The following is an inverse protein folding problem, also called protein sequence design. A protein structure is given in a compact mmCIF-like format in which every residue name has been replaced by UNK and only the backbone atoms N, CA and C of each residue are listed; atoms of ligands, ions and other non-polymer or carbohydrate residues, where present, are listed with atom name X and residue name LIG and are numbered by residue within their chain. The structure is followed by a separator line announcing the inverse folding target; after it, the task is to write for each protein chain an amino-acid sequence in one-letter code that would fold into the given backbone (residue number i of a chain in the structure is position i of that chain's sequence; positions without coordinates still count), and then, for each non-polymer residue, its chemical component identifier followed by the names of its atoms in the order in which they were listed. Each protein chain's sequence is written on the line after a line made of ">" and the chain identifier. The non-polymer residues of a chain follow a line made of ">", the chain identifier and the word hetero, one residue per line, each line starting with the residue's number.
data_IF_740296666641
#
_entry.id   IF_740296666641
#
_cell.length_a   1.000
_cell.length_b   1.000
_cell.length_c   1.000
_cell.angle_alpha   90.00
_cell.angle_beta   90.00
_cell.angle_gamma   90.00
#
_symmetry.space_group_name_H-M   'P 1'
#
loop_
_entity.id
_entity.type
_entity.pdbx_description
1 polymer ?
#
# COMPACT_ATOMS: atom_id res chain seq x y z
N UNK A 1 62.39 28.11 -76.74
CA UNK A 1 62.25 28.39 -78.54
C UNK A 1 60.57 27.60 -78.16
N UNK A 2 59.44 28.14 -78.69
CA UNK A 2 58.34 28.54 -78.73
C UNK A 2 57.37 27.85 -78.21
N UNK A 3 56.16 28.30 -77.27
CA UNK A 3 55.70 29.43 -78.03
C UNK A 3 53.98 28.71 -78.19
N UNK A 4 53.23 29.08 -77.92
CA UNK A 4 51.73 29.07 -78.38
C UNK A 4 51.20 29.79 -77.56
N UNK A 5 49.59 30.76 -78.16
CA UNK A 5 49.27 31.75 -77.02
C UNK A 5 47.47 31.27 -77.20
N UNK A 6 46.72 31.58 -76.27
CA UNK A 6 45.43 32.35 -76.60
C UNK A 6 44.53 32.49 -75.11
N UNK A 7 44.39 33.80 -74.91
CA UNK A 7 43.35 34.11 -74.52
C UNK A 7 42.48 33.57 -73.08
N UNK A 8 41.80 34.52 -72.06
CA UNK A 8 40.98 35.24 -72.21
C UNK A 8 40.49 35.90 -70.95
N UNK A 9 40.16 36.74 -70.64
CA UNK A 9 39.55 37.74 -69.51
C UNK A 9 37.98 37.00 -69.08
N UNK A 10 37.51 36.93 -67.90
CA UNK A 10 36.51 38.02 -67.69
C UNK A 10 36.50 37.86 -65.82
N UNK A 11 35.99 38.91 -65.36
CA UNK A 11 35.90 39.45 -63.81
C UNK A 11 34.34 38.08 -63.73
N UNK A 12 34.36 38.12 -62.11
CA UNK A 12 33.52 38.33 -61.49
C UNK A 12 32.44 36.84 -60.56
N UNK A 13 32.34 36.74 -59.70
CA UNK A 13 31.47 36.65 -58.76
C UNK A 13 31.67 36.19 -57.54
N UNK A 14 31.20 36.94 -56.15
CA UNK A 14 30.96 36.43 -55.10
C UNK A 14 30.53 35.46 -54.35
N UNK A 15 31.09 34.45 -53.84
CA UNK A 15 30.69 33.57 -52.91
C UNK A 15 30.72 33.70 -51.70
N UNK A 16 29.14 33.24 -51.38
CA UNK A 16 28.35 33.53 -50.32
C UNK A 16 29.16 32.49 -49.34
N UNK A 17 29.37 32.65 -47.67
CA UNK A 17 29.65 31.44 -46.92
C UNK A 17 28.55 30.57 -46.37
N UNK A 18 29.27 29.40 -46.33
CA UNK A 18 28.48 28.53 -45.34
C UNK A 18 27.42 28.18 -44.93
N UNK A 19 26.06 28.10 -45.12
CA UNK A 19 25.10 28.15 -43.82
C UNK A 19 25.05 26.80 -43.28
N UNK A 20 25.12 26.68 -41.87
CA UNK A 20 25.58 25.40 -40.96
C UNK A 20 23.96 24.93 -40.80
N UNK A 21 23.02 24.21 -41.74
CA UNK A 21 21.66 23.63 -41.37
C UNK A 21 22.04 23.22 -39.93
N UNK A 22 21.88 23.16 -38.78
CA UNK A 22 21.67 22.60 -37.55
C UNK A 22 20.93 21.57 -37.63
N UNK A 23 20.66 19.98 -37.43
CA UNK A 23 19.83 19.31 -37.47
C UNK A 23 18.83 19.71 -35.85
N UNK A 24 17.56 19.56 -36.39
CA UNK A 24 16.27 19.86 -35.41
C UNK A 24 15.97 18.75 -34.51
N UNK A 25 16.68 18.54 -33.77
CA UNK A 25 17.19 17.44 -32.23
C UNK A 25 15.58 17.27 -32.18
N UNK A 26 14.59 16.12 -32.43
CA UNK A 26 14.00 15.79 -32.24
C UNK A 26 13.65 15.31 -30.63
N UNK A 27 13.01 16.51 -30.11
CA UNK A 27 13.02 15.99 -27.94
C UNK A 27 11.48 15.12 -27.90
N UNK A 28 11.73 13.89 -27.92
CA UNK A 28 10.66 12.90 -27.02
C UNK A 28 10.14 13.32 -26.23
N UNK A 29 8.95 13.87 -26.40
CA UNK A 29 8.72 14.40 -24.98
C UNK A 29 8.08 13.28 -24.67
N UNK A 30 9.29 13.06 -22.95
CA UNK A 30 8.90 12.00 -22.34
C UNK A 30 7.84 12.71 -21.60
N UNK A 31 7.05 11.52 -21.89
CA UNK A 31 5.79 11.74 -21.38
C UNK A 31 5.89 11.53 -19.73
N UNK A 32 5.59 12.34 -18.88
CA UNK A 32 5.56 11.49 -17.14
C UNK A 32 4.73 10.54 -17.15
N UNK A 33 5.56 9.67 -16.53
CA UNK A 33 4.18 8.50 -16.17
C UNK A 33 3.08 8.85 -15.35
N UNK A 34 1.87 8.56 -16.10
CA UNK A 34 0.44 9.40 -16.04
C UNK A 34 0.61 8.40 -14.41
N UNK A 35 0.24 9.41 -13.11
CA UNK A 35 0.54 9.19 -12.29
C UNK A 35 -0.43 7.48 -12.19
N UNK A 36 -0.08 6.52 -11.26
CA UNK A 36 -0.80 5.35 -11.42
C UNK A 36 -2.26 5.88 -10.51
N UNK A 37 -3.07 5.67 -10.88
CA UNK A 37 -4.68 6.11 -10.15
C UNK A 37 -5.15 4.75 -9.03
N UNK A 38 -4.99 5.85 -7.73
CA UNK A 38 -5.08 4.46 -6.48
C UNK A 38 -6.32 3.54 -6.33
N UNK A 39 -5.76 2.20 -5.78
CA UNK A 39 -6.94 1.55 -5.97
C UNK A 39 -7.97 2.25 -5.44
N UNK A 40 -9.07 1.51 -5.92
CA UNK A 40 -10.55 2.00 -5.44
C UNK A 40 -11.37 0.26 -5.08
N UNK A 41 -11.80 0.94 -3.78
CA UNK A 41 -12.76 -0.02 -3.28
C UNK A 41 -14.09 -0.23 -4.14
N UNK A 42 -14.47 -1.19 -4.63
CA UNK A 42 -15.60 -1.47 -5.12
C UNK A 42 -16.73 -2.56 -4.06
N UNK A 43 -16.26 -3.13 -3.28
CA UNK A 43 -17.51 -3.85 -2.11
C UNK A 43 -16.76 -4.28 -1.02
N UNK A 44 -17.14 -4.40 0.07
CA UNK A 44 -16.56 -4.95 1.61
C UNK A 44 -17.33 -5.50 1.98
N UNK A 45 -17.45 -7.16 2.36
CA UNK A 45 -18.32 -7.40 3.09
C UNK A 45 -17.86 -8.14 4.30
N UNK A 46 -18.40 -7.79 5.71
CA UNK A 46 -18.09 -8.20 6.85
C UNK A 46 -18.73 -9.86 6.76
N UNK A 47 -17.98 -10.57 7.69
CA UNK A 47 -18.36 -11.64 8.51
C UNK A 47 -19.60 -10.66 9.38
N UNK A 48 -21.06 -11.82 9.48
CA UNK A 48 -22.33 -11.25 9.81
C UNK A 48 -22.22 -11.48 11.20
N UNK A 49 -21.39 -11.58 12.04
CA UNK A 49 -21.04 -11.69 13.74
C UNK A 49 -19.88 -10.62 13.94
N UNK A 50 -19.36 -9.78 12.87
CA UNK A 50 -18.54 -8.53 13.02
C UNK A 50 -19.45 -7.69 13.16
N UNK A 51 -18.99 -6.48 14.70
CA UNK A 51 -20.06 -5.53 14.66
C UNK A 51 -18.60 -4.51 13.89
N UNK A 52 -20.21 -3.69 13.16
CA UNK A 52 -19.19 -2.76 12.04
C UNK A 52 -18.79 -1.18 13.20
N UNK A 53 -17.81 -0.52 13.25
CA UNK A 53 -17.36 0.56 14.14
C UNK A 53 -17.60 1.45 12.80
N UNK A 54 -18.58 2.79 13.31
CA UNK A 54 -19.15 3.70 12.61
C UNK A 54 -17.76 4.60 12.64
N UNK A 55 -17.06 5.69 11.56
CA UNK A 55 -16.03 6.68 11.67
C UNK A 55 -16.37 7.65 12.27
N UNK A 56 -16.53 8.20 13.41
CA UNK A 56 -16.61 9.44 13.85
C UNK A 56 -15.96 10.92 13.67
N UNK A 57 -15.92 11.00 12.08
CA UNK A 57 -15.15 12.49 11.85
C UNK A 57 -15.91 13.52 12.32
N UNK A 58 -16.33 13.80 13.42
CA UNK A 58 -17.21 15.08 14.44
C UNK A 58 -16.42 15.29 14.85
N UNK A 59 -15.31 14.98 15.36
CA UNK A 59 -14.08 15.30 16.52
C UNK A 59 -13.26 14.55 16.69
N UNK A 60 -12.17 14.71 15.22
CA UNK A 60 -10.69 13.68 15.09
C UNK A 60 -9.89 14.38 15.69
N UNK A 61 -9.34 13.09 16.71
CA UNK A 61 -7.80 13.64 17.42
C UNK A 61 -7.31 12.88 16.98
N UNK A 62 -5.68 13.19 17.90
CA UNK A 62 -4.31 12.17 17.59
C UNK A 62 -4.50 10.60 17.94
N UNK A 63 -4.06 9.85 17.01
CA UNK A 63 -4.33 8.73 16.88
C UNK A 63 -3.49 7.83 17.98
N UNK A 64 -4.11 6.90 18.67
CA UNK A 64 -4.38 6.16 19.96
C UNK A 64 -4.03 4.91 19.75
N UNK A 65 -3.18 4.05 18.48
CA UNK A 65 -2.70 3.16 17.79
C UNK A 65 -3.77 2.05 18.13
N UNK A 66 -5.29 1.96 18.21
CA UNK A 66 -6.05 1.02 18.54
C UNK A 66 -6.79 0.58 17.33
N UNK A 67 -5.85 0.29 16.17
CA UNK A 67 -6.18 -0.11 14.43
C UNK A 67 -7.77 0.66 14.06
N UNK A 68 -7.88 2.42 14.82
CA UNK A 68 -8.83 3.03 13.64
C UNK A 68 -8.05 4.00 13.39
N UNK A 69 -9.20 4.76 12.74
CA UNK A 69 -8.52 5.92 12.17
C UNK A 69 -9.11 6.96 12.91
N UNK A 70 -8.49 7.42 13.71
CA UNK A 70 -9.13 8.68 15.37
C UNK A 70 -9.16 9.81 14.33
N UNK A 71 -8.39 10.42 13.40
CA UNK A 71 -8.07 11.60 13.07
C UNK A 71 -8.89 12.15 11.79
N UNK A 72 -9.25 11.23 11.04
CA UNK A 72 -10.25 10.72 10.04
C UNK A 72 -9.50 11.43 8.53
N UNK A 73 -8.12 11.24 8.55
CA UNK A 73 -7.68 11.68 7.46
C UNK A 73 -7.55 10.30 6.28
N UNK A 74 -7.76 9.51 6.72
CA UNK A 74 -7.84 7.75 5.74
C UNK A 74 -6.81 7.03 5.45
N UNK A 75 -5.78 7.26 7.05
CA UNK A 75 -4.83 6.11 7.00
C UNK A 75 -5.14 6.23 8.92
N UNK A 76 -5.04 4.30 9.08
CA UNK A 76 -5.08 3.95 10.03
C UNK A 76 -3.21 4.13 10.97
N UNK A 77 -3.97 4.82 12.03
CA UNK A 77 -3.04 4.81 13.20
C UNK A 77 -1.26 5.41 12.74
N UNK A 78 -1.46 6.55 11.75
CA UNK A 78 0.01 6.72 11.96
C UNK A 78 0.85 7.43 12.70
N UNK A 79 2.05 7.21 12.73
CA UNK A 79 2.59 7.97 14.03
C UNK A 79 2.63 6.45 15.20
N UNK A 80 2.42 5.87 14.93
CA UNK A 80 2.31 4.68 16.04
C UNK A 80 3.32 3.40 15.52
N UNK A 81 4.68 3.89 14.59
CA UNK A 81 5.76 2.93 15.07
C UNK A 81 5.78 1.62 13.50
N UNK A 82 4.05 2.14 12.81
CA UNK A 82 3.67 1.41 11.73
C UNK A 82 3.23 1.93 10.55
N UNK A 83 3.49 1.76 9.60
CA UNK A 83 3.57 2.61 8.14
C UNK A 83 2.06 2.24 7.41
N UNK A 84 1.38 3.13 6.73
CA UNK A 84 0.34 2.63 5.46
C UNK A 84 0.78 2.41 4.17
N UNK A 85 -0.23 2.06 3.14
CA UNK A 85 0.08 1.89 1.90
C UNK A 85 -1.21 1.84 0.83
N UNK A 86 -1.11 1.72 -0.08
CA UNK A 86 -2.58 1.74 -1.24
C UNK A 86 -3.61 0.74 -0.34
N UNK A 87 -3.06 -0.57 -0.03
CA UNK A 87 -3.89 -1.18 1.06
C UNK A 87 -3.15 -1.15 2.33
N UNK A 88 -3.91 -1.24 3.22
CA UNK A 88 -3.79 -0.90 4.81
C UNK A 88 -4.70 -2.16 5.34
N UNK A 89 -4.18 -3.03 5.89
CA UNK A 89 -5.03 -3.66 6.74
C UNK A 89 -4.70 -4.18 8.13
N UNK A 90 -5.00 -2.94 8.93
CA UNK A 90 -4.32 -3.37 10.63
C UNK A 90 -6.02 -3.72 12.02
N UNK A 91 -5.19 -4.60 12.66
CA UNK A 91 -5.81 -5.27 13.89
C UNK A 91 -5.19 -5.04 15.15
N UNK A 92 -6.04 -4.68 15.87
CA UNK A 92 -5.81 -4.59 17.23
C UNK A 92 -6.57 -5.23 18.68
N UNK A 93 -5.82 -5.23 19.89
CA UNK A 93 -6.81 -5.87 20.85
C UNK A 93 -6.17 -5.68 22.21
N UNK A 94 -6.52 -5.87 23.21
CA UNK A 94 -6.18 -5.46 24.50
C UNK A 94 -5.72 -6.53 25.71
N UNK A 95 -6.13 -7.42 25.51
CA UNK A 95 -5.58 -9.09 26.38
C UNK A 95 -4.38 -9.50 26.35
N UNK A 96 -4.26 -10.31 26.96
CA UNK A 96 -3.01 -11.50 27.23
C UNK A 96 -2.53 -11.93 25.51
N UNK A 97 -3.70 -12.53 24.85
CA UNK A 97 -3.64 -13.13 23.69
C UNK A 97 -2.38 -12.95 22.70
N UNK A 98 -2.33 -13.87 21.78
CA UNK A 98 -1.53 -13.79 20.28
C UNK A 98 -2.17 -13.47 19.80
N UNK A 99 -2.69 -12.51 18.62
CA UNK A 99 -3.59 -12.20 17.30
C UNK A 99 -2.74 -12.39 16.53
N UNK A 100 -2.72 -13.14 15.63
CA UNK A 100 -2.13 -13.43 13.89
C UNK A 100 -3.56 -12.74 13.12
N UNK A 101 -2.72 -11.87 12.08
CA UNK A 101 -3.52 -11.08 11.08
C UNK A 101 -3.10 -12.05 9.76
N UNK A 102 -4.33 -12.31 9.04
CA UNK A 102 -3.82 -13.46 7.38
C UNK A 102 -4.55 -12.56 6.41
N UNK A 103 -4.01 -11.77 5.48
CA UNK A 103 -4.29 -10.98 4.29
C UNK A 103 -4.40 -12.04 3.09
N UNK A 104 -4.90 -12.60 2.50
CA UNK A 104 -5.21 -13.24 1.02
C UNK A 104 -5.54 -12.43 0.16
N UNK A 105 -4.65 -12.18 -0.58
CA UNK A 105 -4.39 -11.62 -2.11
C UNK A 105 -5.80 -12.93 -2.85
N UNK A 106 -5.60 -11.55 -4.50
CA UNK A 106 -6.17 -12.00 -5.52
C UNK A 106 -5.73 -13.41 -6.32
N UNK A 107 -3.98 -13.74 -6.31
CA UNK A 107 -3.23 -14.74 -6.58
C UNK A 107 -3.50 -15.87 -5.66
N UNK A 108 -4.04 -16.26 -4.58
CA UNK A 108 -4.01 -17.10 -3.68
C UNK A 108 -3.33 -17.07 -2.54
N UNK A 109 -1.71 -16.07 -2.55
CA UNK A 109 -1.10 -15.63 -1.87
C UNK A 109 -1.21 -15.36 -0.35
N UNK A 110 -1.01 -15.65 0.55
CA UNK A 110 -1.15 -14.78 2.21
C UNK A 110 -0.31 -14.37 2.79
N UNK A 111 -0.55 -12.91 3.19
CA UNK A 111 0.43 -12.17 3.97
C UNK A 111 -0.17 -13.06 5.43
N UNK A 112 0.94 -12.74 6.56
CA UNK A 112 1.16 -13.46 7.77
C UNK A 112 2.55 -13.41 7.89
N UNK A 113 2.97 -13.75 9.64
CA UNK A 113 3.83 -13.54 10.03
C UNK A 113 5.02 -14.70 9.82
N UNK A 114 4.35 -15.91 9.17
CA UNK A 114 5.04 -16.97 8.57
C UNK A 114 5.39 -16.72 6.94
N UNK A 115 5.29 -15.42 6.55
CA UNK A 115 5.15 -15.15 5.10
C UNK A 115 5.03 -13.42 5.32
N UNK A 116 6.21 -13.07 5.42
CA UNK A 116 6.43 -11.69 5.73
C UNK A 116 6.03 -10.55 4.58
N UNK A 117 5.87 -11.40 3.19
CA UNK A 117 5.62 -10.39 1.83
C UNK A 117 5.22 -11.35 0.76
N UNK A 118 4.84 -10.80 -0.12
CA UNK A 118 3.93 -11.49 -1.27
C UNK A 118 4.60 -11.09 -2.37
N UNK A 119 4.62 -12.00 -4.20
CA UNK A 119 4.87 -11.25 -4.72
C UNK A 119 4.09 -10.42 -5.65
N UNK A 120 3.09 -10.44 -4.98
CA UNK A 120 1.83 -9.07 -5.40
C UNK A 120 1.86 -7.72 -4.54
N UNK A 121 3.15 -7.52 -3.54
CA UNK A 121 3.31 -6.36 -3.49
C UNK A 121 3.21 -6.42 -1.91
N UNK A 122 2.48 -6.72 -1.08
CA UNK A 122 1.92 -6.83 0.15
C UNK A 122 3.02 -7.29 1.13
N UNK A 123 3.27 -6.60 2.25
CA UNK A 123 3.98 -6.53 3.25
C UNK A 123 3.45 -6.76 4.94
N UNK A 124 4.19 -7.65 5.39
CA UNK A 124 4.03 -7.46 7.08
C UNK A 124 5.10 -6.23 7.32
N UNK A 125 4.38 -4.92 8.32
CA UNK A 125 4.68 -4.03 8.52
C UNK A 125 4.92 -4.24 9.98
N UNK A 126 4.01 -4.37 11.30
CA UNK A 126 4.27 -5.04 12.29
C UNK A 126 3.57 -5.77 12.92
N UNK A 127 4.03 -6.87 13.70
CA UNK A 127 3.46 -8.12 13.84
C UNK A 127 3.52 -8.03 15.58
N UNK A 128 2.37 -7.69 15.98
CA UNK A 128 2.06 -7.90 17.36
C UNK A 128 2.18 -8.93 18.12
N UNK A 129 3.11 -8.63 19.48
CA UNK A 129 3.55 -9.77 20.19
C UNK A 129 4.47 -10.83 19.89
N UNK A 130 4.68 -11.53 18.15
CA UNK A 130 5.46 -11.85 17.61
C UNK A 130 5.93 -13.72 18.63
N UNK A 131 7.10 -13.23 19.06
CA UNK A 131 7.92 -14.02 19.94
C UNK A 131 7.54 -13.99 21.47
N UNK A 132 6.51 -13.40 21.48
CA UNK A 132 6.18 -12.47 23.29
C UNK A 132 7.37 -12.24 23.77
N UNK A 133 7.63 -11.05 22.62
CA UNK A 133 9.13 -9.99 23.09
C UNK A 133 8.44 -8.91 23.43
N UNK A 134 9.07 -8.04 24.54
CA UNK A 134 8.97 -6.56 24.58
C UNK A 134 9.21 -5.52 23.02
N UNK A 135 7.86 -5.11 22.63
CA UNK A 135 8.13 -3.95 21.38
C UNK A 135 7.05 -2.92 21.73
N UNK A 136 7.36 -1.80 21.14
CA UNK A 136 5.70 -1.14 21.09
C UNK A 136 5.03 -1.45 20.48
N UNK A 137 3.62 -1.04 20.60
CA UNK A 137 2.18 -1.36 20.39
C UNK A 137 2.40 -2.97 20.27
N UNK A 138 2.53 -3.80 21.27
CA UNK A 138 2.39 -5.02 21.39
C UNK A 138 1.46 -5.95 20.92
N UNK A 139 0.13 -5.29 20.49
CA UNK A 139 -1.21 -5.70 20.57
C UNK A 139 -1.91 -4.92 19.38
N UNK A 140 -0.61 -5.00 18.40
CA UNK A 140 -1.40 -4.61 17.34
C UNK A 140 -0.63 -5.36 16.01
N UNK A 141 -1.31 -5.76 14.83
CA UNK A 141 -0.74 -6.32 13.97
C UNK A 141 -0.84 -5.49 12.28
N UNK A 142 -0.06 -5.33 11.74
CA UNK A 142 -0.59 -4.20 10.22
C UNK A 142 0.30 -4.85 9.35
N UNK A 143 -0.80 -4.74 7.97
CA UNK A 143 0.14 -5.60 6.95
C UNK A 143 -0.14 -4.41 5.98
N UNK A 144 0.59 -4.03 5.06
CA UNK A 144 0.05 -3.13 4.05
C UNK A 144 0.99 -3.34 2.15
N UNK A 145 0.22 -2.44 1.02
CA UNK A 145 1.23 -2.97 0.48
C UNK A 145 1.88 -1.41 -0.40
N UNK A 146 2.79 -1.35 -0.27
CA UNK A 146 3.63 -0.03 -0.86
C UNK A 146 4.40 0.02 -1.40
N UNK A 147 4.48 -1.11 -2.66
CA UNK A 147 5.60 -1.07 -4.03
C UNK A 147 5.53 -0.37 -5.46
N UNK A 148 4.11 -1.56 -5.31
CA UNK A 148 3.60 -1.68 -6.36
C UNK A 148 1.59 -1.30 -6.71
N UNK A 149 1.21 -0.79 -7.15
CA UNK A 149 -0.20 -0.93 -7.18
C UNK A 149 -0.83 -2.81 -7.34
N UNK A 150 -1.77 -2.09 -6.04
CA UNK A 150 -2.31 -3.57 -5.83
C UNK A 150 -3.04 -4.28 -6.81
N UNK A 151 -2.80 -5.78 -7.11
CA UNK A 151 -3.66 -6.16 -8.01
C UNK A 151 -5.23 -6.08 -7.59
N UNK A 152 -6.00 -5.78 -8.64
CA UNK A 152 -7.53 -5.50 -8.40
C UNK A 152 -7.89 -7.30 -8.52
N UNK A 153 -9.11 -7.01 -7.30
CA UNK A 153 -9.44 -8.66 -7.35
C UNK A 153 -10.13 -8.36 -5.71
N UNK A 154 -9.94 -9.63 -5.28
CA UNK A 154 -10.57 -10.25 -4.30
C UNK A 154 -9.60 -10.03 -3.04
N UNK A 155 -9.39 -10.26 -1.73
CA UNK A 155 -9.13 -9.47 -0.87
C UNK A 155 -9.53 -10.36 0.18
N UNK A 156 -9.34 -11.03 1.35
CA UNK A 156 -9.79 -12.19 2.87
C UNK A 156 -8.82 -11.67 3.57
N UNK A 157 -9.61 -11.13 4.48
CA UNK A 157 -8.73 -11.03 5.83
C UNK A 157 -9.42 -11.61 7.11
N UNK A 158 -8.34 -12.43 7.34
CA UNK A 158 -8.41 -13.51 8.73
C UNK A 158 -8.02 -13.11 9.82
N UNK A 159 -8.36 -13.17 10.86
CA UNK A 159 -7.87 -13.20 12.49
C UNK A 159 -7.45 -14.72 13.30
N UNK A 160 -6.43 -14.63 13.36
CA UNK A 160 -6.16 -16.38 14.48
C UNK A 160 -6.15 -15.98 15.66
N UNK A 161 -6.74 -16.67 17.05
CA UNK A 161 -6.00 -16.71 18.05
C UNK A 161 -5.32 -17.33 17.75
N UNK A 162 -3.92 -17.23 18.21
CA UNK A 162 -2.72 -18.23 18.13
C UNK A 162 -2.31 -18.88 19.45
N UNK A 163 -2.41 -18.28 20.16
CA UNK A 163 -2.00 -18.42 21.55
C UNK A 163 -2.09 -17.39 23.02
N UNK A 164 -1.65 -17.58 24.06
CA UNK A 164 -0.99 -16.45 24.50
C UNK A 164 0.20 -16.20 25.09
N UNK A 165 0.79 -14.77 24.93
CA UNK A 165 2.13 -14.45 25.31
C UNK A 165 2.35 -14.45 26.62
N UNK A 166 1.35 -13.51 27.42
CA UNK A 166 1.29 -13.65 28.57
C UNK A 166 0.23 -13.76 29.71
N UNK A 167 -0.22 -14.40 30.82
CA UNK A 167 -1.64 -14.79 31.18
C UNK A 167 -2.44 -14.14 31.24
N UNK A 168 -3.80 -14.20 30.67
CA UNK A 168 -5.20 -13.46 30.38
C UNK A 168 -5.57 -12.90 29.47
N UNK A 169 -5.33 -14.44 28.49
CA UNK A 169 -5.78 -13.92 26.88
C UNK A 169 -7.30 -14.08 26.89
N UNK A 170 -7.65 -15.01 27.10
CA UNK A 170 -9.54 -15.46 27.33
C UNK A 170 -10.02 -15.07 26.22
N UNK A 171 -11.57 -15.12 26.38
CA UNK A 171 -12.06 -14.59 25.28
C UNK A 171 -11.33 -12.97 24.76
N UNK A 172 -10.80 -12.64 23.45
CA UNK A 172 -10.68 -11.01 22.76
C UNK A 172 -10.95 -10.15 22.24
N UNK A 173 -11.89 -9.76 22.27
CA UNK A 173 -11.77 -8.51 21.72
C UNK A 173 -11.21 -7.88 20.91
N UNK A 174 -11.43 -7.93 19.08
CA UNK A 174 -10.15 -7.74 18.30
C UNK A 174 -10.77 -6.68 16.99
N UNK A 175 -10.21 -5.33 17.14
CA UNK A 175 -10.69 -4.18 16.46
C UNK A 175 -9.41 -4.50 14.92
N UNK A 176 -10.44 -4.53 13.72
CA UNK A 176 -9.44 -4.74 12.86
C UNK A 176 -10.00 -3.72 11.36
N UNK A 177 -9.55 -2.81 11.07
CA UNK A 177 -9.89 -1.81 10.01
C UNK A 177 -8.84 -2.22 8.65
N UNK A 178 -9.96 -1.93 7.83
CA UNK A 178 -9.04 -1.57 6.00
C UNK A 178 -9.34 -0.47 5.72
N UNK A 179 -8.03 0.24 5.34
CA UNK A 179 -8.23 1.39 4.07
C UNK A 179 -7.55 1.11 2.78
N UNK A 180 -8.10 1.51 1.79
CA UNK A 180 -7.99 1.54 0.37
C UNK A 180 -7.44 2.79 0.16
N UNK A 181 -6.65 2.42 -0.91
CA UNK A 181 -6.23 4.11 -1.50
C UNK A 181 -6.54 5.47 -0.54
N UNK A 182 -6.41 5.41 0.28
CA UNK A 182 -6.33 6.18 1.60
C UNK A 182 -7.58 6.79 2.02
N UNK A 183 -8.72 5.36 2.24
CA UNK A 183 -10.00 5.89 2.15
C UNK A 183 -10.38 4.43 2.93
N UNK A 184 -10.89 4.49 4.48
CA UNK A 184 -11.17 3.47 5.28
C UNK A 184 -12.43 3.17 4.77
N UNK A 185 -12.09 1.82 4.34
CA UNK A 185 -12.99 0.89 3.44
C UNK A 185 -14.12 0.26 4.37
N UNK A 186 -13.36 -0.36 5.37
CA UNK A 186 -14.63 -0.44 6.93
C UNK A 186 -13.67 -0.63 8.05
N UNK A 187 -14.39 -0.94 9.10
CA UNK A 187 -14.07 -1.19 10.58
C UNK A 187 -14.79 -2.24 11.53
N UNK A 188 -14.44 -2.95 12.14
CA UNK A 188 -15.23 -4.14 12.56
C UNK A 188 -14.60 -4.38 13.61
N UNK A 189 -15.54 -4.71 14.75
CA UNK A 189 -15.16 -5.51 15.90
C UNK A 189 -15.77 -7.45 15.99
N UNK A 190 -15.19 -8.21 16.59
CA UNK A 190 -15.11 -9.13 16.64
C UNK A 190 -14.60 -9.94 18.16
N UNK A 191 -14.91 -10.99 18.86
CA UNK A 191 -14.94 -11.58 20.04
C UNK A 191 -13.85 -13.11 19.60
N UNK A 192 -12.81 -13.22 19.59
CA UNK A 192 -12.10 -14.48 19.27
C UNK A 192 -12.26 -15.43 20.81
N UNK A 193 -12.65 -16.54 20.80
CA UNK A 193 -12.34 -17.65 22.02
C UNK A 193 -10.58 -17.99 21.41
N UNK A 194 -9.95 -18.48 22.21
CA UNK A 194 -8.26 -19.31 21.98
C UNK A 194 -8.68 -20.14 21.07
N UNK A 195 -7.68 -20.59 20.29
CA UNK A 195 -7.39 -21.58 18.96
C UNK A 195 -8.46 -20.87 18.07
N UNK A 196 -9.30 -20.01 17.50
CA UNK A 196 -10.46 -19.33 17.19
C UNK A 196 -9.48 -18.66 16.24
N UNK A 197 -10.09 -19.27 14.88
CA UNK A 197 -9.72 -18.61 13.07
C UNK A 197 -10.85 -18.00 12.69
N UNK A 198 -11.02 -16.97 12.41
CA UNK A 198 -11.84 -16.75 11.05
C UNK A 198 -11.61 -15.80 9.93
N UNK A 199 -12.04 -15.62 8.87
CA UNK A 199 -12.66 -14.66 7.81
C UNK A 199 -13.46 -13.99 8.58
N UNK A 200 -13.15 -12.48 8.93
CA UNK A 200 -13.50 -11.09 9.27
C UNK A 200 -14.29 -10.44 8.50
N UNK A 201 -13.70 -9.81 7.31
CA UNK A 201 -14.05 -9.41 6.27
C UNK A 201 -13.37 -9.66 4.88
N UNK A 202 -14.38 -9.74 3.78
CA UNK A 202 -13.33 -9.49 2.51
C UNK A 202 -13.66 -8.34 1.42
N UNK A 203 -13.10 -7.91 0.96
CA UNK A 203 -13.10 -6.68 -0.25
C UNK A 203 -12.60 -7.04 -1.25
N UNK A 204 -13.09 -6.47 -1.98
CA UNK A 204 -12.58 -6.06 -3.77
C UNK A 204 -12.27 -4.45 -4.13
N UNK A 205 -10.90 -4.85 -4.76
CA UNK A 205 -10.83 -3.64 -5.14
C UNK A 205 -10.17 -3.52 -6.40
N UNK A 206 -10.49 -2.52 -7.39
CA UNK A 206 -10.19 -2.84 -9.11
C UNK A 206 -8.76 -1.08 -8.99
#
# INVERSE_FOLDING_TARGET
>A
MAGLALLAACSGRTAAGPETETPEEIVETIVAPEALEPPRLVSIVPRSTAVEIPRDCANPVEERCNALDDDCDGVIDEGCGYGTGFIQVTASWDTGSDIDLYVKGPLGDTLSFQRLSTPSGGRVDHSGRGDCTDMPNPRVENVRWVDERPIGGIYEVEIHYWGECITGGGPTEVTVSVAVGREIAGQYRHSLLPGERLRIVRFVIQ
#
